data_IF_551393421722
#
_entry.id   IF_551393421722
#
_cell.length_a   1.000
_cell.length_b   1.000
_cell.length_c   1.000
_cell.angle_alpha   90.00
_cell.angle_beta   90.00
_cell.angle_gamma   90.00
#
_symmetry.space_group_name_H-M   'P 1'
#
loop_
_entity.id
_entity.type
_entity.pdbx_description
1 polymer ?
#
# COMPACT_ATOMS: atom_id res chain seq x y z
N UNK A 1 -16.04 -5.40 19.21
CA UNK A 1 -15.66 -3.74 19.01
C UNK A 1 -15.09 -3.41 18.05
N UNK A 2 -14.53 -2.79 17.12
CA UNK A 2 -13.84 -2.55 16.05
C UNK A 2 -12.84 -0.89 16.07
N UNK A 3 -12.91 -0.42 17.92
CA UNK A 3 -12.03 0.72 18.14
C UNK A 3 -11.10 0.56 17.95
N UNK A 4 -9.90 -0.49 17.64
CA UNK A 4 -8.71 -1.13 17.23
C UNK A 4 -8.36 -0.80 16.11
N UNK A 5 -9.66 -0.58 14.86
CA UNK A 5 -9.32 -0.55 13.59
C UNK A 5 -7.71 0.54 13.38
N UNK A 6 -6.55 0.33 12.39
CA UNK A 6 -5.82 1.38 12.36
C UNK A 6 -5.85 2.13 11.32
N UNK A 7 -5.74 3.37 11.73
CA UNK A 7 -5.96 4.34 10.64
C UNK A 7 -5.07 4.68 9.47
N UNK A 8 -5.20 4.64 7.86
CA UNK A 8 -4.58 5.20 6.72
C UNK A 8 -4.32 6.61 7.25
N UNK A 9 -2.25 6.61 7.17
CA UNK A 9 -1.83 7.32 6.50
C UNK A 9 -0.96 6.63 5.10
N UNK A 10 -1.36 8.87 5.09
CA UNK A 10 -0.88 8.50 3.69
C UNK A 10 -0.01 9.66 3.12
N UNK A 11 1.66 8.52 2.91
CA UNK A 11 2.77 9.58 2.64
C UNK A 11 2.89 10.37 1.27
N UNK A 12 2.33 9.73 -0.05
CA UNK A 12 2.35 10.21 -1.42
C UNK A 12 1.56 11.22 -1.39
N UNK A 13 2.04 12.47 -1.11
CA UNK A 13 0.91 13.65 -1.27
C UNK A 13 -0.58 13.32 -1.37
N UNK A 14 -1.34 13.93 -1.87
CA UNK A 14 -3.13 14.02 -1.33
C UNK A 14 -3.29 12.96 -2.54
N UNK A 15 -3.30 11.99 -2.25
CA UNK A 15 -4.23 10.63 -3.41
C UNK A 15 -5.41 11.04 -3.35
N UNK A 16 -5.77 12.06 -3.40
CA UNK A 16 -7.70 11.95 -3.47
C UNK A 16 -8.22 11.01 -4.29
N UNK A 17 -7.65 10.43 -5.19
CA UNK A 17 -8.04 9.68 -6.41
C UNK A 17 -7.29 8.75 -7.20
N UNK A 18 -6.68 7.92 -6.66
CA UNK A 18 -5.99 6.89 -7.50
C UNK A 18 -6.80 6.77 -8.57
N UNK A 19 -6.41 6.85 -9.75
CA UNK A 19 -7.21 6.83 -10.92
C UNK A 19 -7.45 5.17 -11.06
N UNK A 20 -8.11 4.88 -10.42
CA UNK A 20 -8.83 3.22 -10.09
C UNK A 20 -10.07 3.37 -10.89
N UNK A 21 -11.05 2.92 -11.35
CA UNK A 21 -11.61 2.18 -11.98
C UNK A 21 -12.67 2.59 -10.52
N UNK A 22 -13.92 2.94 -11.01
CA UNK A 22 -14.88 2.02 -9.66
C UNK A 22 -15.25 0.78 -9.42
N UNK A 23 -14.69 -0.02 -9.67
CA UNK A 23 -15.00 -1.51 -8.97
C UNK A 23 -13.36 -1.73 -8.49
N UNK A 24 -12.19 -1.22 -8.78
CA UNK A 24 -10.77 -1.58 -8.64
C UNK A 24 -10.54 -0.56 -7.00
N UNK A 25 -11.69 0.55 -7.02
CA UNK A 25 -11.80 1.38 -6.06
C UNK A 25 -12.08 1.02 -4.77
N UNK A 26 -13.01 -0.07 -5.23
CA UNK A 26 -14.00 -0.37 -4.11
C UNK A 26 -13.05 -1.75 -3.58
N UNK A 27 -12.67 -2.48 -4.44
CA UNK A 27 -11.50 -3.48 -3.97
C UNK A 27 -10.54 -3.04 -3.41
N UNK A 28 -10.22 -2.21 -3.83
CA UNK A 28 -8.98 -1.25 -2.51
C UNK A 28 -9.09 -0.97 -1.20
N UNK A 29 -10.59 -0.44 -1.57
CA UNK A 29 -11.00 -0.18 -0.13
C UNK A 29 -11.02 -1.35 0.60
N UNK A 30 -12.19 -2.46 0.10
CA UNK A 30 -12.33 -4.00 0.72
C UNK A 30 -10.97 -3.89 1.40
N UNK A 31 -9.99 -4.30 0.67
CA UNK A 31 -9.12 -4.72 1.25
C UNK A 31 -7.86 -4.10 2.18
N UNK A 32 -7.67 -2.51 1.94
CA UNK A 32 -7.32 -1.79 3.33
C UNK A 32 -8.03 -2.10 4.55
N UNK A 33 -9.19 -2.05 4.08
CA UNK A 33 -10.38 -2.39 5.97
C UNK A 33 -9.97 -3.40 5.93
N UNK A 34 -9.57 -4.05 5.73
CA UNK A 34 -8.56 -5.59 6.50
C UNK A 34 -7.74 -5.95 7.25
N UNK A 35 -6.70 -5.01 6.54
CA UNK A 35 -5.84 -5.07 6.84
C UNK A 35 -5.53 -3.53 8.28
N UNK A 36 -6.87 -2.73 8.02
CA UNK A 36 -6.96 -2.04 8.82
C UNK A 36 -7.36 -2.87 10.08
N UNK A 37 -8.14 -4.10 10.30
CA UNK A 37 -8.03 -4.86 11.26
C UNK A 37 -7.26 -5.60 11.32
N UNK A 38 -6.13 -5.47 11.51
CA UNK A 38 -4.91 -5.95 11.72
C UNK A 38 -4.77 -7.70 11.21
N UNK A 39 -5.84 -7.81 9.55
CA UNK A 39 -5.72 -9.13 9.29
C UNK A 39 -4.38 -9.44 8.12
N UNK A 40 -3.94 -10.07 8.25
CA UNK A 40 -2.51 -10.45 7.40
C UNK A 40 -3.15 -10.59 5.85
N UNK A 41 -2.56 -10.23 4.78
CA UNK A 41 -3.07 -10.69 3.60
C UNK A 41 -1.85 -11.35 2.76
N UNK A 42 -2.33 -12.35 2.41
CA UNK A 42 -1.06 -13.18 1.37
C UNK A 42 -1.11 -13.13 0.10
N UNK A 43 -0.29 -13.82 -0.81
CA UNK A 43 -1.11 -13.53 -2.20
C UNK A 43 -2.07 -14.60 -2.39
N UNK A 44 -3.08 -13.70 -3.45
CA UNK A 44 -2.16 -13.16 -4.70
C UNK A 44 -2.73 -11.46 -4.16
N UNK A 45 -3.30 -11.13 -3.26
CA UNK A 45 -3.69 -10.34 -2.59
C UNK A 45 -2.45 -8.92 -2.55
N UNK A 46 -1.03 -9.81 -1.62
CA UNK A 46 -0.21 -8.69 -1.00
C UNK A 46 0.92 -9.74 -1.22
N UNK A 47 2.18 -8.99 -1.07
CA UNK A 47 3.12 -10.08 -0.89
C UNK A 47 4.29 -9.20 -0.50
N UNK A 48 5.00 -9.67 0.81
CA UNK A 48 6.41 -9.18 1.06
C UNK A 48 7.53 -8.17 -0.22
N UNK A 49 7.23 -7.09 0.99
CA UNK A 49 8.44 -6.11 0.04
C UNK A 49 9.72 -5.82 0.67
N UNK A 50 11.07 -6.82 1.22
CA UNK A 50 11.74 -6.75 2.14
C UNK A 50 12.79 -5.50 1.23
N UNK A 51 13.23 -5.30 0.23
CA UNK A 51 13.68 -4.16 -0.28
C UNK A 51 13.41 -2.93 -0.42
N UNK A 52 12.30 -2.89 0.44
CA UNK A 52 11.70 -1.42 1.14
C UNK A 52 12.18 -1.28 2.61
N UNK A 53 11.69 -2.38 3.34
CA UNK A 53 12.00 -2.54 4.61
C UNK A 53 10.92 -3.41 5.47
N UNK A 54 11.34 -3.80 6.57
CA UNK A 54 10.58 -4.60 7.68
C UNK A 54 9.17 -3.85 7.36
N UNK A 55 7.89 -4.96 7.56
CA UNK A 55 6.67 -4.97 7.34
C UNK A 55 5.99 -4.15 6.11
N UNK A 56 6.94 -4.15 5.48
CA UNK A 56 6.28 -3.53 4.11
C UNK A 56 6.23 -4.30 3.41
N UNK A 57 5.43 -4.15 2.39
CA UNK A 57 4.03 -5.02 1.20
C UNK A 57 3.44 -4.36 0.43
N UNK A 58 3.48 -4.88 -0.87
CA UNK A 58 2.96 -4.72 -1.69
C UNK A 58 1.69 -5.13 -1.98
N UNK A 59 0.66 -4.82 -2.11
CA UNK A 59 -0.98 -5.08 -2.62
C UNK A 59 -1.44 -4.29 -4.04
N UNK A 60 -1.82 -5.64 -4.36
CA UNK A 60 -2.20 -5.32 -6.08
C UNK A 60 -3.66 -5.81 -6.00
N UNK A 61 -3.71 -4.60 -7.05
CA UNK A 61 -5.21 -4.31 -7.15
C UNK A 61 -5.33 -4.29 -8.64
N UNK A 62 -6.15 -5.21 -9.46
CA UNK A 62 -6.42 -5.63 -10.54
C UNK A 62 -7.84 -4.43 -11.09
N UNK A 63 -7.46 -3.97 -12.16
CA UNK A 63 -8.14 -2.91 -12.59
C UNK A 63 -8.35 -3.66 -14.17
N UNK A 64 -9.33 -2.99 -15.29
CA UNK A 64 -9.33 -3.59 -16.69
C UNK A 64 -8.35 -2.69 -17.07
N UNK A 65 -7.67 -3.64 -17.62
CA UNK A 65 -6.61 -3.03 -18.25
C UNK A 65 -5.18 -3.14 -17.65
N UNK A 66 -5.51 -3.03 -16.65
CA UNK A 66 -4.17 -2.40 -15.43
C UNK A 66 -4.18 -3.68 -14.34
N UNK A 67 -2.82 -3.34 -13.65
CA UNK A 67 -2.65 -4.10 -12.40
C UNK A 67 -2.17 -2.66 -11.99
N UNK A 68 -2.69 -2.44 -10.68
CA UNK A 68 -2.13 -1.35 -9.88
C UNK A 68 -1.66 -1.77 -8.52
N UNK A 69 -0.20 -1.06 -8.29
CA UNK A 69 0.49 -1.57 -6.87
C UNK A 69 0.07 -0.62 -5.72
N UNK A 70 0.22 -0.84 -4.70
CA UNK A 70 0.28 -0.01 -3.27
C UNK A 70 0.74 -0.41 -2.16
N UNK A 71 1.99 0.05 -2.12
CA UNK A 71 2.89 -0.05 -1.47
C UNK A 71 2.43 0.66 0.13
N UNK A 72 2.98 -0.29 1.19
CA UNK A 72 2.40 -0.01 2.31
C UNK A 72 2.90 -0.64 3.64
N UNK A 73 3.09 -0.07 4.64
CA UNK A 73 3.71 -0.86 5.90
C UNK A 73 2.93 -0.85 7.06
N UNK A 74 2.59 -2.26 7.51
CA UNK A 74 1.70 -2.23 8.29
C UNK A 74 2.73 -1.99 10.00
N UNK A 75 2.04 -1.40 10.23
CA UNK A 75 3.10 -0.08 11.90
C UNK A 75 1.62 -1.21 12.53
N UNK A 76 2.02 -1.20 13.85
CA UNK A 76 1.23 -1.45 14.90
C UNK A 76 0.12 -0.11 15.35
N UNK A 77 -0.07 0.79 14.81
CA UNK A 77 -0.61 1.70 15.31
C UNK A 77 -1.47 2.45 14.07
N UNK A 78 -0.82 2.21 12.81
CA UNK A 78 -0.78 2.79 11.75
C UNK A 78 -1.10 1.70 10.50
N UNK A 79 -1.69 1.88 9.28
CA UNK A 79 -1.09 1.37 8.05
C UNK A 79 -0.39 2.80 7.44
N UNK A 80 0.01 2.18 6.90
CA UNK A 80 1.09 3.81 6.19
C UNK A 80 1.19 3.14 4.63
N UNK A 81 0.67 3.83 3.76
CA UNK A 81 0.56 4.21 2.74
C UNK A 81 1.77 4.80 2.26
N UNK A 82 2.41 3.96 1.36
CA UNK A 82 3.79 5.08 0.75
C UNK A 82 3.62 4.85 -0.52
N UNK A 83 3.16 4.37 -1.03
CA UNK A 83 2.78 4.65 -2.73
C UNK A 83 1.60 3.90 -3.67
N UNK A 84 1.25 4.76 -4.23
CA UNK A 84 0.69 4.06 -5.36
C UNK A 84 1.00 3.71 -6.55
N UNK A 85 1.44 3.25 -7.33
CA UNK A 85 1.66 3.21 -8.73
C UNK A 85 1.09 2.39 -9.73
N UNK A 86 1.32 2.21 -11.20
CA UNK A 86 0.25 1.41 -12.13
C UNK A 86 1.90 0.43 -12.56
N UNK A 87 1.53 -0.71 -12.39
CA UNK A 87 2.75 -2.26 -12.74
C UNK A 87 2.77 -1.81 -14.19
N UNK A 88 4.12 -1.80 -14.60
CA UNK A 88 4.71 -1.87 -15.92
C UNK A 88 5.23 -3.16 -15.88
N UNK A 89 5.88 -4.08 -15.04
CA UNK A 89 7.02 -4.72 -15.30
C UNK A 89 6.86 -5.67 -13.75
N UNK A 90 7.03 -7.21 -14.02
CA UNK A 90 7.27 -8.03 -13.14
C UNK A 90 7.79 -7.36 -11.35
N UNK A 91 9.38 -6.88 -11.75
CA UNK A 91 9.89 -6.41 -10.61
C UNK A 91 9.00 -4.81 -10.35
N UNK A 92 9.37 -4.67 -8.85
CA UNK A 92 8.73 -3.30 -8.57
C UNK A 92 10.46 -2.34 -9.01
N UNK A 93 10.26 -1.44 -9.70
CA UNK A 93 11.28 -0.59 -10.10
C UNK A 93 12.05 0.00 -8.60
N UNK A 94 13.71 -0.27 -9.06
CA UNK A 94 14.40 0.75 -8.33
C UNK A 94 14.22 1.86 -7.78
N UNK A 95 13.47 2.51 -8.66
CA UNK A 95 13.03 4.16 -8.27
C UNK A 95 11.98 3.95 -7.05
N UNK A 96 10.92 3.29 -7.87
CA UNK A 96 9.96 3.18 -6.59
C UNK A 96 10.76 3.09 -5.13
N UNK A 97 11.25 1.59 -5.38
CA UNK A 97 11.56 1.37 -4.12
C UNK A 97 12.62 2.59 -3.63
N UNK A 98 13.32 3.10 -3.81
CA UNK A 98 14.38 4.51 -3.23
C UNK A 98 13.14 5.30 -2.79
N UNK A 99 12.21 5.66 -3.18
CA UNK A 99 11.31 6.51 -2.88
C UNK A 99 10.70 6.19 -1.85
N UNK A 100 10.30 5.16 -1.80
CA UNK A 100 9.58 4.30 -0.46
C UNK A 100 10.19 4.37 0.91
N UNK A 101 11.47 4.14 0.62
CA UNK A 101 12.40 3.67 1.66
C UNK A 101 12.45 5.73 2.01
N UNK A 102 12.65 6.54 1.07
CA UNK A 102 13.07 7.94 1.67
C UNK A 102 11.66 8.33 2.01
N UNK A 103 10.65 8.08 1.74
CA UNK A 103 9.40 8.19 2.38
C UNK A 103 9.47 7.49 3.70
N UNK A 104 9.37 6.60 4.13
CA UNK A 104 9.35 5.97 5.34
C UNK A 104 10.35 6.69 6.35
N UNK A 105 11.97 6.85 5.71
CA UNK A 105 12.75 7.63 6.51
C UNK A 105 12.16 8.92 7.35
N UNK A 106 11.78 9.47 6.58
CA UNK A 106 10.94 11.22 6.51
C UNK A 106 10.47 10.78 7.71
N UNK A 107 9.05 9.70 7.40
CA UNK A 107 8.02 9.39 8.20
C UNK A 107 8.63 9.29 9.42
N UNK A 108 9.35 8.34 9.76
CA UNK A 108 9.64 8.00 10.95
C UNK A 108 10.60 8.91 11.89
N UNK A 109 11.36 9.71 11.41
CA UNK A 109 11.86 10.88 11.66
C UNK A 109 11.62 12.05 12.10
N UNK A 110 10.15 11.94 11.93
CA UNK A 110 9.50 13.22 12.13
C UNK A 110 9.16 13.57 13.27
#
# INVERSE_FOLDING_TARGET
MSSHDKPLVWLHGRIKSPPFSAEARIEAGFLLRRLQRGEMLGMPHSRPMPAIGRRCHELRIIDAGATWRLVYRADEDALVIVDVFKKKTEKTPVTVIDVCRTRLKEYDDA
#
